data_IF_854027468502
#
_entry.id   IF_854027468502
#
_cell.length_a   1.000
_cell.length_b   1.000
_cell.length_c   1.000
_cell.angle_alpha   90.00
_cell.angle_beta   90.00
_cell.angle_gamma   90.00
#
_symmetry.space_group_name_H-M   'P 1'
#
loop_
_entity.id
_entity.type
_entity.pdbx_description
1 polymer ?
#
# COMPACT_ATOMS: atom_id res chain seq x y z
N UNK A 1 67.33 -45.33 -11.86
CA UNK A 1 66.00 -44.90 -11.35
C UNK A 1 65.86 -43.15 -11.96
N UNK A 2 64.45 -43.01 -12.32
CA UNK A 2 64.24 -42.23 -12.88
C UNK A 2 64.51 -41.07 -12.47
N UNK A 3 64.65 -40.03 -13.19
CA UNK A 3 64.82 -38.20 -13.14
C UNK A 3 62.94 -37.75 -13.30
N UNK A 4 62.88 -37.45 -12.22
CA UNK A 4 61.84 -35.68 -12.25
C UNK A 4 61.80 -34.83 -12.92
N UNK A 5 61.13 -34.76 -13.91
CA UNK A 5 60.29 -33.09 -14.12
C UNK A 5 59.78 -33.29 -15.79
N UNK A 6 58.22 -33.44 -15.64
CA UNK A 6 57.44 -33.38 -16.23
C UNK A 6 56.08 -31.75 -16.05
N UNK A 7 56.32 -30.90 -16.99
CA UNK A 7 55.54 -29.69 -16.79
C UNK A 7 54.40 -30.29 -17.12
N UNK A 8 53.49 -28.89 -16.52
CA UNK A 8 51.96 -28.50 -16.60
C UNK A 8 51.32 -28.82 -18.15
N UNK A 9 50.45 -29.77 -18.34
CA UNK A 9 49.44 -29.87 -19.35
C UNK A 9 48.20 -30.22 -18.75
N UNK A 10 47.37 -29.66 -18.79
CA UNK A 10 46.05 -30.31 -18.04
C UNK A 10 44.67 -30.09 -17.74
N UNK A 11 45.14 -28.32 -17.70
CA UNK A 11 43.68 -27.68 -16.99
C UNK A 11 44.01 -26.27 -18.28
N UNK A 12 42.83 -26.79 -19.08
CA UNK A 12 42.13 -25.72 -19.77
C UNK A 12 41.65 -26.33 -21.11
N UNK A 13 40.38 -26.80 -21.61
CA UNK A 13 39.44 -26.86 -22.06
C UNK A 13 39.58 -25.57 -23.10
N UNK A 14 39.87 -25.96 -24.55
CA UNK A 14 39.74 -24.70 -25.20
C UNK A 14 38.23 -24.26 -25.46
N UNK A 15 37.83 -22.79 -24.95
CA UNK A 15 36.76 -22.08 -25.24
C UNK A 15 36.96 -21.41 -26.67
N UNK A 16 36.26 -22.38 -27.43
CA UNK A 16 35.90 -22.09 -28.82
C UNK A 16 34.22 -21.31 -29.13
N UNK A 17 34.67 -20.23 -30.17
CA UNK A 17 33.29 -19.66 -30.68
C UNK A 17 32.28 -20.66 -30.26
N UNK A 18 32.20 -21.64 -30.69
CA UNK A 18 31.08 -23.06 -30.53
C UNK A 18 30.65 -23.04 -29.28
N UNK A 19 31.36 -23.41 -28.06
CA UNK A 19 30.62 -23.51 -26.85
C UNK A 19 29.78 -21.78 -26.12
N UNK A 20 30.32 -20.94 -26.84
CA UNK A 20 28.64 -19.89 -26.42
C UNK A 20 28.16 -19.93 -27.10
N UNK A 21 27.56 -20.23 -27.62
CA UNK A 21 26.24 -20.60 -28.97
C UNK A 21 24.92 -21.19 -27.99
N UNK A 22 25.27 -21.60 -27.07
CA UNK A 22 24.20 -23.15 -26.82
C UNK A 22 23.91 -22.72 -24.86
N UNK A 23 23.57 -21.16 -24.29
CA UNK A 23 23.12 -21.45 -23.16
C UNK A 23 21.99 -20.03 -23.81
N UNK A 24 21.37 -20.87 -23.99
CA UNK A 24 19.55 -19.84 -24.11
C UNK A 24 18.98 -19.79 -22.35
N UNK A 25 19.53 -18.44 -21.97
CA UNK A 25 18.65 -17.78 -20.70
C UNK A 25 17.91 -17.94 -21.18
N UNK A 26 16.55 -18.32 -20.64
CA UNK A 26 14.90 -18.00 -20.81
C UNK A 26 14.86 -16.96 -19.93
N UNK A 27 14.29 -15.38 -21.37
CA UNK A 27 14.04 -14.42 -20.52
C UNK A 27 13.73 -14.08 -19.17
N UNK A 28 14.14 -13.47 -17.91
CA UNK A 28 13.20 -13.19 -16.93
C UNK A 28 11.36 -13.39 -17.64
N UNK A 29 11.03 -14.20 -16.62
CA UNK A 29 9.01 -13.88 -17.78
C UNK A 29 8.85 -12.29 -16.60
N UNK A 30 7.90 -11.50 -17.14
CA UNK A 30 7.71 -10.37 -16.55
C UNK A 30 6.95 -10.86 -14.89
N UNK A 31 8.19 -10.13 -13.89
CA UNK A 31 7.72 -10.43 -12.66
C UNK A 31 6.02 -10.78 -12.63
N UNK A 32 5.38 -11.13 -12.06
CA UNK A 32 3.67 -11.17 -11.36
C UNK A 32 4.10 -10.22 -10.41
N UNK A 33 3.38 -9.28 -10.73
CA UNK A 33 2.76 -8.30 -9.91
C UNK A 33 3.44 -8.79 -8.27
N UNK A 34 4.21 -8.04 -7.70
CA UNK A 34 4.82 -8.76 -6.20
C UNK A 34 3.31 -8.05 -5.50
N UNK A 35 2.06 -8.60 -5.00
CA UNK A 35 1.88 -8.54 -4.11
C UNK A 35 2.31 -9.08 -3.01
N UNK A 36 2.31 -9.15 -1.36
CA UNK A 36 3.00 -8.80 -0.44
C UNK A 36 2.78 -10.52 0.08
N UNK A 37 3.66 -11.33 0.15
CA UNK A 37 3.43 -12.37 0.51
C UNK A 37 3.75 -12.16 2.61
N UNK A 38 2.68 -12.12 3.00
CA UNK A 38 2.50 -12.77 3.94
C UNK A 38 1.21 -12.58 4.42
N UNK A 39 0.49 -13.85 4.71
CA UNK A 39 -1.15 -14.37 5.44
C UNK A 39 -1.73 -13.90 4.31
N UNK A 40 -3.40 -14.29 4.04
CA UNK A 40 -4.13 -13.95 3.72
C UNK A 40 -4.76 -12.48 3.70
N UNK A 41 -5.03 -11.35 3.03
CA UNK A 41 -5.30 -10.26 3.36
C UNK A 41 -6.81 -10.86 4.05
N UNK A 42 -7.06 -9.52 4.83
CA UNK A 42 -7.95 -9.60 5.93
C UNK A 42 -9.83 -9.50 5.34
N UNK A 43 -10.27 -10.72 5.23
CA UNK A 43 -11.57 -10.49 4.58
C UNK A 43 -12.69 -9.92 4.83
N UNK A 44 -12.86 -9.60 5.82
CA UNK A 44 -13.88 -8.30 6.38
C UNK A 44 -13.43 -7.37 5.95
N UNK A 45 -12.20 -6.76 5.81
CA UNK A 45 -11.40 -5.77 5.07
C UNK A 45 -12.01 -5.53 3.56
N UNK A 46 -11.79 -6.63 2.68
CA UNK A 46 -12.32 -6.40 1.17
C UNK A 46 -13.78 -6.72 1.11
N UNK A 47 -14.32 -7.35 1.88
CA UNK A 47 -16.11 -7.40 2.09
C UNK A 47 -16.14 -5.98 2.06
N UNK A 48 -16.12 -5.09 3.35
CA UNK A 48 -16.59 -3.62 3.51
C UNK A 48 -16.11 -2.62 2.57
N UNK A 49 -14.88 -2.94 1.79
CA UNK A 49 -14.23 -1.96 0.42
C UNK A 49 -15.36 -2.10 -0.24
N UNK A 50 -15.69 -3.22 -1.07
CA UNK A 50 -16.39 -4.05 -2.00
C UNK A 50 -17.84 -3.26 -1.51
N UNK A 51 -18.67 -3.62 -0.52
CA UNK A 51 -20.00 -3.69 0.14
C UNK A 51 -20.05 -2.31 0.27
N UNK A 52 -19.63 -2.02 1.02
CA UNK A 52 -20.31 -0.49 1.56
C UNK A 52 -19.29 0.83 0.91
N UNK A 53 -18.66 0.90 -0.35
CA UNK A 53 -17.28 1.57 -0.56
C UNK A 53 -17.63 1.66 -2.10
N UNK A 54 -17.91 0.37 -2.65
CA UNK A 54 -17.92 0.38 -3.92
C UNK A 54 -16.38 0.22 -4.45
N UNK A 55 -15.35 -0.09 -3.50
CA UNK A 55 -14.12 -0.13 -3.46
C UNK A 55 -13.68 -1.95 -3.89
N UNK A 56 -13.28 -2.05 -4.85
CA UNK A 56 -12.98 -3.63 -5.39
C UNK A 56 -11.79 -3.63 -6.83
N UNK A 57 -11.07 -3.48 -7.24
CA UNK A 57 -9.89 -2.92 -7.65
C UNK A 57 -8.61 -2.34 -7.16
N UNK A 58 -8.79 -1.99 -6.14
CA UNK A 58 -7.69 -1.75 -4.90
C UNK A 58 -6.72 -2.56 -4.70
N UNK A 59 -5.70 -2.76 -4.53
CA UNK A 59 -4.20 -3.49 -3.92
C UNK A 59 -4.63 -3.46 -2.31
N UNK A 60 -4.43 -4.25 -1.89
CA UNK A 60 -4.84 -4.80 -0.56
C UNK A 60 -3.00 -5.04 0.02
N UNK A 61 -2.89 -4.83 1.63
CA UNK A 61 -1.91 -5.23 2.05
C UNK A 61 -2.27 -5.16 3.71
N UNK A 62 -3.24 -5.83 3.88
CA UNK A 62 -4.15 -5.63 4.75
C UNK A 62 -3.21 -7.11 5.68
N UNK A 63 -2.47 -7.87 6.15
CA UNK A 63 -2.47 -8.93 6.56
C UNK A 63 -3.64 -9.32 7.69
N UNK A 64 -4.48 -10.38 7.45
CA UNK A 64 -5.23 -10.53 8.85
C UNK A 64 -4.45 -10.80 10.47
N UNK A 65 -3.79 -11.72 10.35
CA UNK A 65 -2.47 -11.63 11.40
C UNK A 65 -2.04 -10.49 11.66
N UNK A 66 -2.00 -9.20 11.26
CA UNK A 66 -1.82 -7.90 11.27
C UNK A 66 -2.63 -7.54 12.05
N UNK A 67 -4.08 -7.30 11.48
CA UNK A 67 -5.35 -6.88 12.49
C UNK A 67 -5.66 -7.41 13.65
N UNK A 68 -5.50 -8.93 13.48
CA UNK A 68 -5.46 -9.80 14.86
C UNK A 68 -4.97 -9.44 15.95
N UNK A 69 -2.96 -8.99 15.58
CA UNK A 69 -2.30 -8.76 16.43
C UNK A 69 -2.58 -7.26 17.24
N UNK A 70 -2.45 -6.65 16.62
CA UNK A 70 -3.03 -5.12 16.49
C UNK A 70 -4.38 -4.92 17.70
N UNK A 71 -5.26 -5.71 17.19
CA UNK A 71 -6.48 -5.62 17.89
C UNK A 71 -6.72 -6.33 19.53
N UNK A 72 -5.60 -7.21 19.80
CA UNK A 72 -5.13 -8.05 20.52
C UNK A 72 -4.21 -7.07 21.33
N UNK A 73 -3.43 -6.72 20.95
CA UNK A 73 -2.25 -6.20 21.52
C UNK A 73 -2.17 -4.77 22.41
N UNK A 74 -3.27 -4.01 21.33
CA UNK A 74 -3.47 -2.39 22.15
C UNK A 74 -5.21 -2.13 22.09
N UNK A 75 -5.24 -0.91 23.30
CA UNK A 75 -6.45 -0.60 23.68
C UNK A 75 -7.57 0.17 22.72
N UNK A 76 -8.48 -0.74 22.29
CA UNK A 76 -9.57 -0.58 21.16
C UNK A 76 -10.89 -0.08 21.95
N UNK A 77 -10.98 0.88 21.43
CA UNK A 77 -12.60 1.08 21.35
C UNK A 77 -13.43 0.76 20.68
N UNK A 78 -13.42 0.36 19.81
CA UNK A 78 -13.77 0.03 18.68
C UNK A 78 -13.05 -1.00 17.56
N UNK A 79 -13.64 -1.93 16.92
CA UNK A 79 -12.63 -3.10 16.25
C UNK A 79 -12.24 -2.39 14.83
N UNK A 80 -11.18 -3.09 14.36
CA UNK A 80 -10.65 -3.03 13.29
C UNK A 80 -11.73 -2.24 11.78
N UNK A 81 -12.97 -3.29 11.87
CA UNK A 81 -13.79 -2.85 10.67
C UNK A 81 -14.39 -1.76 10.68
N UNK A 82 -14.85 -0.87 11.70
CA UNK A 82 -15.04 0.26 12.70
C UNK A 82 -14.00 1.56 11.94
N UNK A 83 -12.76 1.19 12.70
CA UNK A 83 -11.77 1.90 12.04
C UNK A 83 -11.52 2.35 10.38
N UNK A 84 -11.56 1.44 9.80
CA UNK A 84 -11.67 1.27 8.60
C UNK A 84 -12.80 1.76 7.48
N UNK A 85 -13.89 1.88 8.28
CA UNK A 85 -15.15 2.42 7.97
C UNK A 85 -14.54 4.36 8.05
N UNK A 86 -14.28 4.49 9.58
CA UNK A 86 -13.76 5.95 9.49
C UNK A 86 -13.04 6.36 8.63
N UNK A 87 -11.90 5.71 7.88
CA UNK A 87 -10.61 5.93 7.25
C UNK A 87 -10.79 6.28 5.89
N UNK A 88 -11.68 5.27 5.69
CA UNK A 88 -12.05 5.60 3.85
C UNK A 88 -13.50 6.85 4.16
N UNK A 89 -14.41 6.89 4.80
CA UNK A 89 -15.10 8.23 5.08
C UNK A 89 -14.88 9.19 4.88
N UNK A 90 -13.31 9.48 5.78
CA UNK A 90 -12.48 10.29 5.51
C UNK A 90 -11.95 11.31 4.46
N UNK A 91 -10.79 9.44 3.62
CA UNK A 91 -10.82 9.57 2.53
C UNK A 91 -11.22 10.46 1.07
N UNK A 92 -12.79 9.80 1.73
CA UNK A 92 -14.03 10.42 0.19
C UNK A 92 -14.71 11.56 0.92
N UNK A 93 -14.94 12.14 2.07
CA UNK A 93 -15.80 13.10 2.54
C UNK A 93 -14.84 14.45 2.93
N UNK A 94 -13.42 14.03 3.56
CA UNK A 94 -12.72 15.46 3.99
C UNK A 94 -12.19 15.95 3.32
N UNK A 95 -12.14 17.50 3.32
CA UNK A 95 -11.12 18.20 2.97
C UNK A 95 -10.84 18.91 3.16
N UNK A 96 -10.72 19.30 4.84
CA UNK A 96 -10.30 20.29 5.34
C UNK A 96 -8.63 20.24 5.31
N UNK A 97 -8.08 19.24 5.36
CA UNK A 97 -6.39 19.33 5.09
C UNK A 97 -6.35 19.43 3.56
N UNK A 98 -5.30 20.55 2.93
CA UNK A 98 -5.20 20.73 2.07
C UNK A 98 -4.67 19.30 1.48
N UNK A 99 -3.75 18.98 1.82
CA UNK A 99 -3.10 17.38 1.18
C UNK A 99 -3.72 16.17 1.23
N UNK A 100 -5.21 16.33 1.35
CA UNK A 100 -5.87 14.90 1.40
C UNK A 100 -6.44 15.08 0.19
N UNK A 101 -6.39 13.46 0.12
CA UNK A 101 -7.19 13.23 -1.16
C UNK A 101 -7.99 14.21 -2.07
N UNK A 102 -9.28 14.23 -1.18
CA UNK A 102 -10.06 15.45 -1.91
C UNK A 102 -9.71 16.70 -1.84
N UNK A 103 -9.36 17.34 -0.70
CA UNK A 103 -9.16 18.45 -1.04
C UNK A 103 -7.95 18.66 -2.29
N UNK A 104 -7.03 18.20 -2.95
CA UNK A 104 -6.16 17.93 -3.55
C UNK A 104 -6.93 17.94 -5.23
N UNK A 105 -8.71 16.63 -5.18
CA UNK A 105 -9.25 16.82 -6.38
C UNK A 105 -9.78 18.34 -6.78
N UNK A 106 -10.50 18.77 -5.15
CA UNK A 106 -11.00 20.44 -5.51
C UNK A 106 -10.31 21.58 -5.48
N UNK A 107 -8.93 20.94 -5.10
CA UNK A 107 -8.10 22.01 -5.94
C UNK A 107 -7.82 21.86 -7.39
N UNK A 108 -7.85 21.06 -7.98
CA UNK A 108 -7.35 20.34 -9.57
C UNK A 108 -8.61 21.14 -9.86
N UNK A 109 -9.99 21.15 -9.25
CA UNK A 109 -11.17 21.71 -9.98
C UNK A 109 -11.07 23.32 -9.68
N UNK A 110 -10.45 24.24 -8.94
CA UNK A 110 -10.37 25.56 -8.71
C UNK A 110 -11.54 26.06 -7.70
N UNK A 111 -11.68 24.60 -6.74
CA UNK A 111 -13.17 25.23 -6.17
C UNK A 111 -13.29 24.57 -4.20
N UNK A 112 -11.44 24.48 -3.78
CA UNK A 112 -10.78 24.36 -2.85
C UNK A 112 -11.82 25.48 -1.85
N UNK A 113 -11.65 26.52 -2.29
CA UNK A 113 -11.69 27.86 -0.63
C UNK A 113 -13.60 27.58 -0.24
N UNK A 114 -13.93 27.30 -0.91
CA UNK A 114 -15.96 26.89 -1.16
C UNK A 114 -16.32 26.29 -1.81
N UNK A 115 -16.56 25.68 -1.41
CA UNK A 115 -16.63 24.19 -2.72
C UNK A 115 -17.89 24.02 -2.45
N UNK A 116 -19.36 24.09 -3.59
CA UNK A 116 -20.70 23.37 -3.73
C UNK A 116 -20.77 22.14 -3.33
N UNK A 117 -21.73 21.39 -2.73
CA UNK A 117 -22.18 20.52 -2.52
C UNK A 117 -22.09 19.33 -3.56
N UNK A 118 -22.18 19.92 -4.75
CA UNK A 118 -21.68 19.29 -6.03
C UNK A 118 -20.71 18.89 -6.86
N UNK A 119 -19.75 19.90 -6.54
CA UNK A 119 -18.45 20.00 -6.45
C UNK A 119 -17.43 19.40 -5.32
N UNK A 120 -18.12 18.87 -4.46
CA UNK A 120 -17.68 18.04 -3.33
C UNK A 120 -17.84 16.49 -3.56
N UNK A 121 -19.38 16.39 -4.16
CA UNK A 121 -19.88 15.13 -4.44
C UNK A 121 -19.06 14.79 -5.66
N UNK A 122 -18.45 15.26 -6.83
CA UNK A 122 -17.61 15.34 -7.93
C UNK A 122 -16.10 15.12 -7.35
N UNK A 123 -16.05 15.56 -7.07
CA UNK A 123 -14.14 15.13 -6.29
C UNK A 123 -14.18 14.06 -5.23
N UNK A 124 -15.00 13.93 -4.21
CA UNK A 124 -15.50 12.37 -3.71
C UNK A 124 -15.76 11.31 -4.98
N UNK A 125 -16.24 11.52 -5.76
CA UNK A 125 -16.20 10.41 -6.98
C UNK A 125 -15.28 10.11 -8.00
N UNK A 126 -14.42 11.00 -8.19
CA UNK A 126 -13.12 11.16 -8.49
C UNK A 126 -12.16 10.39 -7.66
N UNK A 127 -11.76 10.72 -6.39
CA UNK A 127 -11.03 9.81 -5.59
C UNK A 127 -11.35 8.86 -5.65
N UNK A 128 -12.83 8.34 -5.47
CA UNK A 128 -13.22 6.97 -5.72
C UNK A 128 -13.28 6.10 -6.72
N UNK A 129 -13.19 6.53 -8.12
CA UNK A 129 -12.77 6.10 -9.99
C UNK A 129 -11.16 6.14 -8.93
N UNK A 130 -10.46 6.94 -8.84
CA UNK A 130 -8.64 6.65 -8.17
C UNK A 130 -8.14 5.43 -7.52
N UNK A 131 -9.44 5.10 -6.39
CA UNK A 131 -9.43 4.11 -5.44
C UNK A 131 -9.19 2.76 -6.32
N UNK A 132 -10.25 2.98 -7.15
CA UNK A 132 -10.70 1.43 -8.06
C UNK A 132 -9.60 1.44 -9.21
N UNK A 133 -8.48 1.88 -9.45
CA UNK A 133 -7.32 2.09 -10.32
C UNK A 133 -6.02 1.19 -10.25
N UNK A 134 -6.00 0.28 -11.15
CA UNK A 134 -4.75 -0.71 -11.25
C UNK A 134 -3.30 0.48 -10.27
N UNK A 135 -2.39 0.29 -9.49
CA UNK A 135 -1.54 0.69 -8.91
C UNK A 135 -2.38 1.23 -7.58
N UNK A 136 -3.51 1.78 -7.42
CA UNK A 136 -3.80 2.13 -5.84
C UNK A 136 -3.53 1.16 -5.06
N UNK A 137 -3.14 1.50 -3.51
CA UNK A 137 -3.17 0.22 -2.53
C UNK A 137 -4.01 1.17 -1.37
N UNK A 138 -4.33 0.36 -0.69
CA UNK A 138 -4.84 0.34 1.04
C UNK A 138 -3.69 -0.59 1.29
N UNK A 139 -3.20 0.25 2.55
CA UNK A 139 -2.19 -1.19 3.65
C UNK A 139 -2.31 -0.68 5.12
N UNK A 140 -2.44 -1.47 6.09
CA UNK A 140 -2.47 -1.54 7.13
C UNK A 140 -1.04 -0.77 7.59
N UNK A 141 -0.88 0.04 8.62
CA UNK A 141 0.86 0.83 9.05
C UNK A 141 0.86 -0.53 10.03
N UNK A 142 2.55 -1.10 9.49
CA UNK A 142 3.29 -1.83 10.55
C UNK A 142 4.00 -1.26 11.29
N UNK A 143 4.38 -1.58 12.95
CA UNK A 143 5.83 -1.37 13.03
C UNK A 143 6.91 -1.42 12.14
N UNK A 144 7.90 -1.01 12.37
CA UNK A 144 9.09 -0.97 11.34
C UNK A 144 9.09 -1.55 10.16
N UNK A 145 7.83 -1.22 8.91
CA UNK A 145 8.01 -1.52 7.97
C UNK A 145 7.43 -0.32 7.20
N UNK A 146 7.81 -0.66 5.80
CA UNK A 146 7.51 0.78 4.49
C UNK A 146 6.53 1.38 4.87
N UNK A 147 5.69 2.87 4.41
CA UNK A 147 4.97 3.77 4.62
C UNK A 147 4.41 4.12 6.14
N UNK A 148 5.90 4.27 7.23
CA UNK A 148 5.28 5.21 8.44
C UNK A 148 4.33 6.21 8.16
N UNK A 149 3.78 6.88 9.19
CA UNK A 149 3.30 8.39 8.57
C UNK A 149 4.08 9.35 9.16
N UNK A 150 3.52 10.33 8.72
CA UNK A 150 4.64 11.51 8.77
C UNK A 150 4.92 12.03 9.94
N UNK A 151 3.31 12.82 10.80
CA UNK A 151 3.44 13.65 11.92
C UNK A 151 3.43 12.62 13.30
N UNK A 152 4.27 12.15 13.48
CA UNK A 152 4.65 11.24 14.52
C UNK A 152 3.92 10.04 15.14
N UNK A 153 2.86 9.76 14.35
CA UNK A 153 1.46 8.91 14.80
C UNK A 153 2.46 7.46 14.82
N UNK A 154 1.85 7.04 16.23
CA UNK A 154 2.20 5.73 16.32
C UNK A 154 1.11 4.34 16.26
N UNK A 155 1.46 3.34 15.83
CA UNK A 155 0.43 2.27 15.88
C UNK A 155 -0.54 2.03 17.41
N UNK A 156 0.37 2.23 18.41
CA UNK A 156 -0.09 1.78 19.45
C UNK A 156 -1.30 2.89 19.96
N UNK A 157 -1.13 3.84 19.10
CA UNK A 157 -2.42 4.85 20.05
C UNK A 157 -3.34 5.16 18.65
N UNK A 158 -2.66 4.67 17.74
CA UNK A 158 -3.66 5.14 15.96
C UNK A 158 -4.24 3.50 15.13
N UNK A 159 -4.79 3.64 15.18
CA UNK A 159 -5.39 2.80 14.10
C UNK A 159 -4.59 3.49 12.31
N UNK A 160 -4.09 3.08 11.38
CA UNK A 160 -2.87 4.13 10.57
C UNK A 160 -3.24 3.00 9.32
N UNK A 161 -3.81 3.90 8.45
CA UNK A 161 -4.01 3.59 6.98
C UNK A 161 -3.45 4.08 5.51
N UNK A 162 -2.35 3.07 5.49
CA UNK A 162 -1.55 3.86 3.83
C UNK A 162 -2.50 3.59 2.94
N UNK A 163 -2.21 5.05 2.22
CA UNK A 163 -3.40 4.51 0.67
C UNK A 163 -2.20 5.12 0.01
N UNK A 164 -1.97 4.66 -1.49
CA UNK A 164 -1.58 5.38 -2.37
C UNK A 164 -2.45 5.42 -3.61
N UNK A 165 -2.90 6.83 -4.05
CA UNK A 165 -3.62 7.60 -5.05
C UNK A 165 -3.13 8.03 -6.19
N UNK A 166 -3.48 7.24 -7.33
CA UNK A 166 -3.16 7.84 -8.29
C UNK A 166 -1.32 7.78 -8.26
N UNK A 167 -0.38 7.28 -7.57
CA UNK A 167 0.66 7.03 -7.40
C UNK A 167 1.27 8.10 -6.12
N UNK A 168 0.48 8.94 -5.38
CA UNK A 168 0.65 9.59 -4.30
C UNK A 168 0.04 8.65 -3.37
N UNK A 169 1.04 9.82 -1.89
CA UNK A 169 0.71 9.05 -0.84
C UNK A 169 -0.29 9.51 0.41
N UNK A 170 -1.07 8.86 0.61
CA UNK A 170 -1.43 9.54 1.81
C UNK A 170 -1.56 8.46 3.30
N UNK A 171 -2.20 9.12 4.51
CA UNK A 171 -1.97 7.90 5.42
C UNK A 171 -3.68 8.56 6.23
N UNK A 172 -4.61 7.70 6.01
CA UNK A 172 -5.48 7.80 7.52
C UNK A 172 -5.58 7.43 8.32
N UNK A 173 -5.70 8.45 9.59
CA UNK A 173 -5.43 7.90 11.02
C UNK A 173 -6.76 8.23 11.95
N UNK A 174 -6.93 6.95 12.57
CA UNK A 174 -8.28 6.80 13.55
C UNK A 174 -7.63 6.46 14.86
N UNK A 175 -7.78 7.36 15.70
CA UNK A 175 -7.33 7.17 17.37
C UNK A 175 -8.28 6.12 17.77
N UNK A 176 -7.71 5.15 18.42
CA UNK A 176 -7.87 4.23 19.04
C UNK A 176 -8.95 3.97 20.17
N UNK A 177 -8.66 5.05 20.96
CA UNK A 177 -9.95 5.69 21.91
C UNK A 177 -10.75 6.10 21.91
N UNK A 178 -11.05 6.82 20.20
CA UNK A 178 -11.85 7.48 19.85
C UNK A 178 -12.64 8.84 20.48
N UNK A 179 -11.36 9.85 21.06
CA UNK A 179 -11.41 10.88 21.67
C UNK A 179 -10.98 11.89 21.08
N UNK A 180 -10.36 11.34 19.42
CA UNK A 180 -10.17 12.58 18.42
C UNK A 180 -10.54 12.27 17.37
N UNK A 181 -10.81 13.19 16.21
CA UNK A 181 -11.57 12.87 15.37
C UNK A 181 -10.61 12.35 13.98
N UNK A 182 -10.69 11.56 13.15
CA UNK A 182 -10.09 10.82 12.29
C UNK A 182 -9.51 11.81 11.22
N UNK A 183 -8.63 11.77 10.46
CA UNK A 183 -8.02 12.71 9.67
C UNK A 183 -7.13 11.74 8.63
N UNK A 184 -7.07 12.56 7.32
CA UNK A 184 -6.60 12.16 6.17
C UNK A 184 -5.50 13.40 6.16
N UNK A 185 -4.03 13.10 5.66
CA UNK A 185 -3.18 14.34 4.63
C UNK A 185 -2.26 13.12 3.72
N UNK A 186 -1.69 14.09 2.76
CA UNK A 186 -0.28 13.41 1.74
C UNK A 186 0.51 14.23 2.33
N UNK A 187 1.25 13.53 1.24
CA UNK A 187 2.60 14.39 0.94
C UNK A 187 2.55 14.98 -0.80
#
# INVERSE_FOLDING_TARGET
MQAGAAAAQGWSPAVNAETLAAVQVAAPSPAAPAGPRDGQNYSGAEELLIKEFAIGEIGMDIPEAEVMRQDRYYNNAFCFEHALRLAVSRVLEDYTEPTSPLARELSAMGSLQAPSKSEVKKASRRVLDSLNKGGSLIALVRPFKFYQPLNGETVERNWIFFLRVDGRPYWAVVDRSGGKAPYVYGD
#
